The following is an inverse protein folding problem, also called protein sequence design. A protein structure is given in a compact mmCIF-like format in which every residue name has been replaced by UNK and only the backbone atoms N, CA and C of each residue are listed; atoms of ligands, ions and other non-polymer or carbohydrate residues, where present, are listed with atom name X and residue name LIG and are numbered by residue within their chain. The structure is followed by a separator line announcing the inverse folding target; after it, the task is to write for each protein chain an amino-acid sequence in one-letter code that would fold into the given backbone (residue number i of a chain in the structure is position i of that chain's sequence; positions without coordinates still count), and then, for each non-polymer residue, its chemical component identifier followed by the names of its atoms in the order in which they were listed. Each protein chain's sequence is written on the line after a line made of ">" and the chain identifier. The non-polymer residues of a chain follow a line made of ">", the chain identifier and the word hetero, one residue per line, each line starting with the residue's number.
data_IF_651603855623
#
_entry.id   IF_651603855623
#
_cell.length_a   1.000
_cell.length_b   1.000
_cell.length_c   1.000
_cell.angle_alpha   90.00
_cell.angle_beta   90.00
_cell.angle_gamma   90.00
#
_symmetry.space_group_name_H-M   'P 1'
#
loop_
_entity.id
_entity.type
_entity.pdbx_description
1 polymer ?
#
# COMPACT_ATOMS: atom_id res chain seq x y z
N UNK A 1 -0.86 -0.20 -8.45
CA UNK A 1 -0.03 0.28 -6.93
C UNK A 1 1.08 0.91 -7.36
N UNK A 2 1.89 1.52 -6.80
CA UNK A 2 3.00 1.90 -6.80
C UNK A 2 4.41 1.90 -5.89
N UNK A 3 5.95 1.40 -6.21
CA UNK A 3 6.33 1.73 -5.03
C UNK A 3 7.26 3.50 -4.68
N UNK A 4 6.96 3.67 -3.71
CA UNK A 4 7.57 4.64 -3.30
C UNK A 4 8.71 5.39 -3.62
N UNK A 5 9.63 4.21 -4.05
CA UNK A 5 11.37 4.46 -4.49
C UNK A 5 10.82 5.31 -6.38
N UNK A 6 10.01 4.45 -7.33
CA UNK A 6 9.59 5.02 -8.16
C UNK A 6 9.28 6.13 -8.10
N UNK A 7 7.46 6.52 -7.48
CA UNK A 7 7.21 7.39 -6.69
C UNK A 7 8.29 8.97 -6.71
N UNK A 8 9.27 8.42 -6.01
CA UNK A 8 10.51 9.81 -5.56
C UNK A 8 11.43 9.88 -7.10
N UNK A 9 11.73 8.52 -7.22
CA UNK A 9 12.55 8.95 -8.88
C UNK A 9 11.46 10.04 -9.75
N UNK A 10 10.32 9.48 -10.11
CA UNK A 10 9.12 10.11 -10.93
C UNK A 10 9.49 11.88 -10.16
N UNK A 11 9.08 12.15 -9.11
CA UNK A 11 9.36 13.56 -8.64
C UNK A 11 10.30 14.05 -9.08
N UNK A 12 11.89 13.72 -9.51
CA UNK A 12 13.22 13.96 -9.32
C UNK A 12 13.02 14.41 -11.08
N UNK A 13 12.54 13.70 -12.12
CA UNK A 13 12.27 13.63 -13.23
C UNK A 13 11.43 14.58 -13.44
N UNK A 14 10.16 15.09 -13.06
CA UNK A 14 9.35 15.70 -12.81
C UNK A 14 10.02 17.32 -12.56
N UNK A 15 11.33 17.27 -11.50
CA UNK A 15 11.84 18.65 -11.70
C UNK A 15 12.74 18.87 -12.73
N UNK A 16 13.08 18.00 -13.09
CA UNK A 16 14.76 17.94 -14.21
C UNK A 16 13.95 18.11 -15.52
N UNK A 17 12.69 17.60 -16.00
CA UNK A 17 11.80 17.62 -17.50
C UNK A 17 10.54 17.75 -17.12
N UNK A 18 9.67 17.74 -16.39
CA UNK A 18 8.59 18.21 -16.57
C UNK A 18 8.38 19.60 -16.91
N UNK A 19 7.46 19.93 -17.39
CA UNK A 19 6.75 20.85 -18.04
C UNK A 19 5.94 22.21 -16.36
N UNK A 20 5.75 23.21 -16.66
CA UNK A 20 4.91 24.23 -15.32
C UNK A 20 3.65 23.70 -15.98
N UNK A 21 2.92 24.07 -14.97
CA UNK A 21 1.74 23.66 -15.14
C UNK A 21 0.64 22.25 -15.63
N UNK A 22 1.53 21.47 -15.81
CA UNK A 22 1.37 19.93 -16.16
C UNK A 22 1.27 19.30 -14.41
N UNK A 23 0.21 18.46 -14.60
CA UNK A 23 0.27 17.03 -13.52
C UNK A 23 0.19 15.60 -14.23
N UNK A 24 1.15 15.28 -13.56
CA UNK A 24 1.62 13.94 -13.79
C UNK A 24 0.99 12.68 -12.82
N UNK A 25 0.54 11.55 -13.50
CA UNK A 25 -0.08 10.62 -12.48
C UNK A 25 0.94 9.13 -12.83
N UNK A 26 1.34 9.07 -11.34
CA UNK A 26 2.65 7.98 -11.05
C UNK A 26 1.77 6.93 -10.07
N UNK A 27 1.15 5.85 -10.91
CA UNK A 27 0.42 4.81 -11.11
C UNK A 27 0.87 3.66 -11.75
N UNK A 28 1.50 2.42 -10.84
CA UNK A 28 1.89 1.51 -11.45
C UNK A 28 0.82 0.42 -11.73
N UNK A 29 1.29 -0.66 -12.89
CA UNK A 29 -0.11 -1.85 -12.41
C UNK A 29 -1.16 -1.93 -11.81
N UNK A 30 -2.60 -1.80 -11.99
CA UNK A 30 -3.09 -1.99 -10.85
C UNK A 30 -3.97 -3.66 -10.82
N UNK A 31 -3.40 -3.48 -9.33
CA UNK A 31 -3.87 -4.77 -8.58
C UNK A 31 -4.98 -4.98 -7.97
N UNK A 32 -5.66 -5.92 -8.09
CA UNK A 32 -6.98 -6.21 -6.75
C UNK A 32 -6.40 -6.14 -5.57
N UNK A 33 -6.82 -6.26 -4.24
CA UNK A 33 -6.58 -6.54 -3.04
C UNK A 33 -6.19 -7.98 -2.85
N UNK A 34 -7.40 -8.77 -3.68
CA UNK A 34 -7.19 -10.27 -3.75
C UNK A 34 -5.91 -10.57 -4.30
N UNK A 35 -5.56 -9.88 -5.67
CA UNK A 35 -4.19 -10.42 -6.24
C UNK A 35 -2.24 -9.84 -5.05
N UNK A 36 -3.26 -8.85 -4.83
CA UNK A 36 -1.95 -8.51 -3.56
C UNK A 36 -1.34 -9.77 -2.72
N UNK A 37 -2.99 -9.83 -2.20
CA UNK A 37 -2.69 -10.92 -0.96
C UNK A 37 -2.08 -12.28 -1.42
N UNK A 38 -2.83 -12.64 -2.48
CA UNK A 38 -2.27 -13.93 -3.12
C UNK A 38 -0.65 -13.80 -3.57
N UNK A 39 -0.23 -12.55 -3.90
CA UNK A 39 1.53 -12.73 -4.16
C UNK A 39 2.09 -12.37 -2.59
N UNK A 40 1.56 -11.97 -1.22
CA UNK A 40 2.01 -12.00 -0.07
C UNK A 40 2.41 -13.43 0.21
N UNK A 41 1.62 -14.11 -0.17
CA UNK A 41 1.22 -15.49 0.49
C UNK A 41 2.31 -16.37 -0.19
N UNK A 42 2.30 -16.07 -1.79
CA UNK A 42 3.66 -16.84 -2.20
C UNK A 42 5.26 -16.74 -2.07
N UNK A 43 5.21 -14.85 -1.48
CA UNK A 43 6.26 -14.18 -0.92
C UNK A 43 6.98 -14.31 0.26
N UNK A 44 5.95 -14.71 1.14
CA UNK A 44 5.79 -14.89 2.54
C UNK A 44 6.14 -16.38 3.36
N UNK A 45 5.20 -17.41 2.27
CA UNK A 45 4.78 -18.13 2.66
C UNK A 45 3.55 -18.36 3.56
N UNK A 46 2.70 -17.40 4.16
CA UNK A 46 1.75 -16.86 4.83
C UNK A 46 0.66 -16.89 4.36
N UNK A 47 -0.10 -18.00 4.72
CA UNK A 47 -1.58 -18.33 4.39
C UNK A 47 -2.80 -17.18 4.12
N UNK A 48 -3.37 -16.65 3.09
CA UNK A 48 -3.69 -15.26 2.68
C UNK A 48 -5.20 -15.56 3.69
N UNK A 49 -5.60 -14.14 4.11
CA UNK A 49 -7.30 -13.77 4.21
C UNK A 49 -8.13 -14.33 3.23
N UNK A 50 -8.09 -15.73 3.53
CA UNK A 50 -9.60 -15.78 2.73
C UNK A 50 -11.18 -15.30 2.96
N UNK A 51 -11.12 -14.28 3.84
CA UNK A 51 -12.52 -14.12 4.84
C UNK A 51 -12.85 -12.87 3.60
N UNK A 52 -13.88 -12.90 2.52
CA UNK A 52 -14.75 -12.20 1.66
C UNK A 52 -15.91 -11.18 2.78
N UNK A 53 -15.56 -10.49 3.00
CA UNK A 53 -16.61 -9.50 4.10
C UNK A 53 -17.37 -8.74 2.64
N UNK A 54 -18.39 -8.86 3.44
CA UNK A 54 -19.64 -8.13 1.80
C UNK A 54 -19.36 -6.33 2.54
N UNK A 55 -19.56 -6.18 1.16
CA UNK A 55 -19.13 -3.76 1.33
C UNK A 55 -20.11 -3.76 2.60
N UNK A 56 -21.12 -4.00 2.58
CA UNK A 56 -22.19 -3.33 3.39
C UNK A 56 -21.98 -3.64 4.96
N UNK A 57 -21.86 -5.11 4.88
CA UNK A 57 -21.02 -5.42 6.66
C UNK A 57 -19.52 -4.33 6.65
N UNK A 58 -18.26 -4.40 5.97
CA UNK A 58 -17.46 -3.72 6.44
C UNK A 58 -17.66 -2.32 6.49
N UNK A 59 -19.02 -1.70 5.88
CA UNK A 59 -19.11 -0.29 6.11
C UNK A 59 -19.81 0.30 7.27
N UNK A 60 -20.84 -0.51 7.39
CA UNK A 60 -21.13 -1.09 9.31
C UNK A 60 -20.24 -1.21 10.19
N UNK A 61 -19.49 -2.15 9.78
CA UNK A 61 -17.98 -2.02 10.88
C UNK A 61 -17.44 -1.09 11.09
N UNK A 62 -17.22 -0.14 9.39
CA UNK A 62 -15.88 0.92 9.84
C UNK A 62 -16.95 1.74 10.68
N UNK A 63 -18.59 2.31 10.60
CA UNK A 63 -19.18 2.99 10.87
C UNK A 63 -19.25 3.29 12.59
N UNK A 64 -19.18 1.71 13.10
CA UNK A 64 -19.03 1.60 14.27
C UNK A 64 -17.62 2.01 15.21
N UNK A 65 -16.70 1.68 14.29
CA UNK A 65 -15.22 1.56 14.52
C UNK A 65 -14.91 3.16 14.27
N UNK A 66 -15.30 4.15 14.00
CA UNK A 66 -15.23 5.53 13.67
C UNK A 66 -15.59 6.30 14.92
N UNK A 67 -17.29 5.84 15.47
CA UNK A 67 -17.99 6.36 16.39
C UNK A 67 -17.17 6.05 17.63
N UNK A 68 -17.12 4.62 17.67
CA UNK A 68 -15.95 3.98 19.01
C UNK A 68 -14.46 5.30 18.70
N UNK A 69 -13.81 5.09 18.22
CA UNK A 69 -12.51 6.01 17.90
C UNK A 69 -12.93 7.27 18.17
N UNK A 70 -13.73 7.85 17.59
CA UNK A 70 -14.32 9.39 18.05
C UNK A 70 -14.65 8.95 19.82
N UNK A 71 -15.06 8.60 20.45
CA UNK A 71 -14.91 8.26 22.01
C UNK A 71 -13.91 8.14 22.66
N UNK A 72 -12.90 7.48 22.02
CA UNK A 72 -12.30 6.99 22.81
C UNK A 72 -10.53 7.76 22.29
N UNK A 73 -10.99 8.87 21.35
CA UNK A 73 -9.67 9.45 20.97
C UNK A 73 -8.49 8.93 20.58
N UNK A 74 -8.97 6.80 20.13
CA UNK A 74 -7.95 6.65 19.55
C UNK A 74 -8.31 6.86 18.23
N UNK A 75 -7.01 6.64 17.40
CA UNK A 75 -7.33 6.39 15.85
C UNK A 75 -7.50 5.13 15.24
N UNK A 76 -8.77 4.98 14.51
CA UNK A 76 -9.39 4.51 13.97
C UNK A 76 -8.82 3.07 13.25
N UNK A 77 -8.51 1.72 13.23
CA UNK A 77 -7.92 1.05 12.72
C UNK A 77 -8.52 0.52 11.52
N UNK A 78 -9.85 0.83 11.20
CA UNK A 78 -10.20 0.96 9.34
C UNK A 78 -10.98 1.97 9.04
N UNK A 79 -10.16 3.01 8.36
CA UNK A 79 -11.00 4.77 8.38
C UNK A 79 -12.32 4.13 7.08
N UNK A 80 -13.09 4.64 6.94
CA UNK A 80 -14.25 4.42 6.10
C UNK A 80 -13.92 4.68 5.07
N UNK A 81 -13.19 5.41 4.35
CA UNK A 81 -12.48 6.34 3.56
C UNK A 81 -11.49 5.48 2.65
N UNK A 82 -10.92 4.91 3.50
CA UNK A 82 -9.84 3.85 3.04
C UNK A 82 -10.79 2.26 2.84
N UNK A 83 -11.87 1.85 3.16
CA UNK A 83 -12.68 1.40 2.41
C UNK A 83 -13.23 1.63 0.98
N UNK A 84 -14.15 2.69 0.83
CA UNK A 84 -14.27 3.38 -0.59
C UNK A 84 -13.84 3.14 -1.49
N UNK A 85 -11.78 3.92 -0.49
CA UNK A 85 -10.77 3.65 -1.58
C UNK A 85 -10.47 2.54 -2.24
N UNK A 86 -10.16 1.32 -1.38
CA UNK A 86 -10.31 0.09 -1.78
C UNK A 86 -11.23 -0.60 -2.63
N UNK A 87 -12.49 -0.32 -2.78
CA UNK A 87 -13.83 -0.85 -3.25
C UNK A 87 -13.53 0.02 -4.63
N UNK A 88 -13.01 0.92 -5.03
CA UNK A 88 -13.09 1.49 -6.39
C UNK A 88 -11.66 0.52 -6.90
N UNK A 89 -12.69 0.57 -8.49
CA UNK A 89 -11.20 0.12 -9.36
C UNK A 89 -11.12 1.32 -10.41
N UNK A 90 -10.23 2.12 -9.81
CA UNK A 90 -9.64 3.24 -10.41
C UNK A 90 -8.51 2.55 -11.04
N UNK A 91 -8.60 2.27 -12.53
CA UNK A 91 -7.21 1.97 -13.38
C UNK A 91 -6.57 3.99 -13.77
N UNK A 92 -5.99 3.85 -13.24
CA UNK A 92 -4.85 5.26 -13.48
C UNK A 92 -3.65 4.91 -14.59
N UNK A 93 -4.06 6.12 -15.82
CA UNK A 93 -3.35 6.42 -16.86
C UNK A 93 -1.91 6.96 -16.25
N UNK A 94 -0.98 6.23 -16.40
CA UNK A 94 0.74 7.08 -16.13
C UNK A 94 0.91 7.35 -17.50
N UNK A 95 0.33 6.78 -18.75
CA UNK A 95 0.92 7.28 -19.63
C UNK A 95 2.06 8.44 -20.28
N UNK A 96 1.49 9.46 -19.43
CA UNK A 96 2.13 11.42 -19.74
C UNK A 96 3.39 11.30 -18.58
N UNK A 97 2.95 10.51 -17.60
CA UNK A 97 4.52 10.63 -16.59
C UNK A 97 5.58 9.24 -17.44
N UNK A 98 4.92 8.19 -18.00
CA UNK A 98 6.50 7.02 -18.82
C UNK A 98 6.59 7.96 -20.06
N UNK A 99 5.67 8.84 -20.81
CA UNK A 99 6.15 9.29 -22.06
C UNK A 99 7.19 10.30 -22.02
N UNK A 100 7.30 11.27 -20.48
CA UNK A 100 7.13 12.68 -20.47
C UNK A 100 8.71 12.79 -19.50
N UNK A 101 7.88 12.16 -18.15
CA UNK A 101 9.10 12.03 -17.48
C UNK A 101 10.36 10.29 -17.34
N UNK A 102 9.87 9.93 -18.60
CA UNK A 102 11.09 8.64 -18.70
C UNK A 102 10.64 7.68 -17.13
N UNK A 103 9.80 7.88 -16.74
CA UNK A 103 9.70 6.78 -16.01
C UNK A 103 9.42 5.40 -15.72
N UNK A 104 9.57 4.76 -15.33
CA UNK A 104 9.59 3.13 -15.04
C UNK A 104 9.04 2.69 -14.08
N UNK A 105 7.91 1.84 -13.72
CA UNK A 105 7.48 1.27 -12.74
C UNK A 105 7.87 -0.14 -12.80
N UNK A 106 8.43 -0.98 -11.44
CA UNK A 106 8.77 -1.72 -10.93
C UNK A 106 7.50 -2.93 -10.41
N UNK A 107 7.61 -4.50 -11.04
CA UNK A 107 6.62 -5.24 -10.47
C UNK A 107 6.48 -5.40 -9.34
N UNK A 108 4.93 -5.38 -8.84
CA UNK A 108 4.81 -5.39 -7.22
C UNK A 108 5.52 -6.52 -6.57
N UNK A 109 5.89 -7.97 -7.22
CA UNK A 109 6.54 -8.99 -6.69
C UNK A 109 7.82 -8.09 -6.28
N UNK A 110 8.29 -7.49 -7.02
CA UNK A 110 9.77 -6.94 -6.33
C UNK A 110 9.71 -6.00 -4.95
N UNK A 111 8.85 -4.93 -5.18
CA UNK A 111 8.17 -4.17 -3.76
C UNK A 111 8.25 -5.05 -2.34
N UNK A 112 7.09 -6.50 -2.71
CA UNK A 112 6.54 -7.16 -2.12
C UNK A 112 7.57 -7.97 -1.28
N UNK A 113 8.83 -8.32 -1.94
CA UNK A 113 9.58 -9.29 -1.72
C UNK A 113 10.84 -8.30 -0.88
N UNK A 114 11.40 -7.24 -0.92
CA UNK A 114 12.06 -5.84 -0.47
C UNK A 114 11.18 -5.98 0.85
N UNK A 115 9.94 -5.66 1.05
CA UNK A 115 9.40 -5.09 2.14
C UNK A 115 9.25 -6.21 2.98
N UNK A 116 8.88 -7.78 2.84
CA UNK A 116 8.71 -8.96 3.67
C UNK A 116 10.43 -9.22 3.94
N UNK A 117 11.54 -8.63 3.48
CA UNK A 117 12.60 -9.39 3.65
C UNK A 117 13.22 -8.07 4.45
N UNK A 118 12.85 -7.03 4.46
CA UNK A 118 12.86 -5.79 5.41
C UNK A 118 12.57 -6.04 6.65
N UNK A 119 11.05 -6.59 6.50
CA UNK A 119 9.89 -6.92 8.25
C UNK A 119 10.81 -8.29 8.43
N UNK A 120 11.19 -9.53 8.45
CA UNK A 120 11.74 -10.15 8.49
C UNK A 120 12.86 -9.98 9.23
N UNK A 121 14.10 -8.74 8.75
CA UNK A 121 15.01 -8.34 9.39
C UNK A 121 14.99 -7.64 10.43
N UNK A 122 13.94 -6.89 10.73
CA UNK A 122 13.55 -5.59 11.44
C UNK A 122 13.33 -6.04 12.73
N UNK A 123 11.90 -6.92 12.19
CA UNK A 123 11.31 -7.34 13.51
C UNK A 123 11.20 -8.16 14.24
N UNK A 124 11.99 -9.60 13.53
CA UNK A 124 12.52 -10.66 14.21
C UNK A 124 13.59 -10.14 15.13
N UNK A 125 14.73 -8.85 14.95
CA UNK A 125 15.92 -8.42 15.49
C UNK A 125 14.73 -7.25 16.85
N UNK A 126 13.71 -6.86 16.60
CA UNK A 126 13.06 -6.31 17.55
C UNK A 126 12.87 -7.19 18.83
N UNK A 127 12.07 -7.89 18.18
CA UNK A 127 11.41 -9.44 19.13
C UNK A 127 12.84 -9.98 20.09
N UNK A 128 13.55 -9.75 19.21
CA UNK A 128 14.88 -10.64 19.80
C UNK A 128 15.45 -9.89 20.89
N UNK A 129 15.18 -8.43 20.69
CA UNK A 129 16.00 -7.60 21.68
C UNK A 129 15.18 -7.28 22.67
N UNK A 130 13.47 -7.02 22.74
CA UNK A 130 13.22 -6.73 23.96
C UNK A 130 13.11 -7.66 25.07
N UNK A 131 13.39 -9.39 24.53
CA UNK A 131 13.79 -10.74 25.29
C UNK A 131 14.82 -10.48 26.20
N UNK A 132 16.00 -9.45 25.49
CA UNK A 132 17.27 -10.20 26.11
C UNK A 132 17.52 -8.65 26.58
N UNK A 133 16.96 -7.53 27.55
CA UNK A 133 16.98 -6.39 28.34
C UNK A 133 16.39 -7.36 29.55
N UNK A 134 15.65 -8.17 29.85
CA UNK A 134 15.05 -8.59 30.86
C UNK A 134 15.99 -9.31 31.89
N UNK A 135 17.40 -9.90 31.47
CA UNK A 135 18.23 -10.74 32.28
C UNK A 135 19.23 -9.66 32.85
#
# INVERSE_FOLDING_TARGET
>A
MVDARDVAQAMINAVERGKNGDRYITAGQYYTLENLFQTLERISGIPAPKLRIPYNLTVILAWFSDNYARLTSKKSVIPLEGICIMHEKNQLDSAKAIKELGVTFRPLEETLTDVVDWYQKTVVIQQNTEFRIQE
#
